data_IF_619288189555
#
_entry.id   IF_619288189555
#
_cell.length_a   1.000
_cell.length_b   1.000
_cell.length_c   1.000
_cell.angle_alpha   90.00
_cell.angle_beta   90.00
_cell.angle_gamma   90.00
#
_symmetry.space_group_name_H-M   'P 1'
#
loop_
_entity.id
_entity.type
_entity.pdbx_description
1 polymer ?
#
# COMPACT_ATOMS: atom_id res chain seq x y z
N UNK A 1 28.90 1.62 23.77
CA UNK A 1 27.73 1.49 23.24
C UNK A 1 27.69 2.09 21.74
N UNK A 2 27.67 1.43 20.60
CA UNK A 2 27.44 1.98 18.95
C UNK A 2 26.10 2.61 18.79
N UNK A 3 25.85 4.05 19.30
CA UNK A 3 24.57 4.52 18.45
C UNK A 3 24.28 4.26 17.01
N UNK A 4 23.46 3.17 16.72
CA UNK A 4 23.32 3.66 15.47
C UNK A 4 22.38 4.38 15.04
N UNK A 5 22.94 5.17 13.69
CA UNK A 5 21.23 5.93 13.46
C UNK A 5 20.97 4.90 12.07
N UNK A 6 20.00 5.11 12.00
CA UNK A 6 18.97 4.34 11.01
C UNK A 6 19.66 4.58 9.85
N UNK A 7 20.47 5.04 9.05
CA UNK A 7 21.29 5.47 7.97
C UNK A 7 22.23 4.52 8.27
N UNK A 8 22.53 4.06 9.22
CA UNK A 8 24.15 3.19 9.25
C UNK A 8 23.44 1.39 9.53
N UNK A 9 22.41 2.01 9.92
CA UNK A 9 21.59 0.10 9.61
C UNK A 9 20.81 0.00 8.52
N UNK A 10 20.70 0.82 7.41
CA UNK A 10 20.66 0.65 6.02
C UNK A 10 21.75 0.41 5.47
N UNK A 11 22.94 0.96 5.78
CA UNK A 11 24.13 0.45 5.15
C UNK A 11 24.87 -0.86 5.30
N UNK A 12 24.20 -1.06 6.92
CA UNK A 12 25.12 -2.47 7.18
C UNK A 12 24.31 -3.51 6.53
N UNK A 13 23.22 -3.34 6.88
CA UNK A 13 21.92 -4.86 5.92
C UNK A 13 22.65 -4.31 4.23
N UNK A 14 22.62 -3.45 3.63
CA UNK A 14 22.71 -3.94 2.38
C UNK A 14 24.39 -4.28 2.06
N UNK A 15 25.42 -3.73 2.81
CA UNK A 15 26.99 -3.99 2.28
C UNK A 15 26.71 -5.25 3.55
N UNK A 16 26.20 -6.18 3.76
CA UNK A 16 26.47 -7.36 4.38
C UNK A 16 25.78 -8.58 2.85
N UNK A 17 24.77 -7.77 2.45
CA UNK A 17 24.29 -8.58 1.21
C UNK A 17 24.73 -8.04 0.05
N UNK A 18 26.12 -7.64 0.06
CA UNK A 18 27.04 -7.43 -1.23
C UNK A 18 25.94 -6.39 -2.15
N UNK A 19 24.96 -5.44 -1.54
CA UNK A 19 24.15 -4.30 -2.07
C UNK A 19 24.91 -3.50 -2.02
N UNK A 20 25.79 -2.93 -3.07
CA UNK A 20 25.92 -1.70 -2.99
C UNK A 20 26.09 -0.46 -3.93
N UNK A 21 25.12 -0.64 -4.49
CA UNK A 21 24.36 0.21 -5.42
C UNK A 21 23.26 1.20 -4.75
N UNK A 22 23.23 2.02 -3.55
CA UNK A 22 22.25 2.84 -3.38
C UNK A 22 23.16 4.12 -2.81
N UNK A 23 22.42 4.81 -2.57
CA UNK A 23 22.01 5.96 -2.16
C UNK A 23 21.10 6.06 -0.87
N UNK A 24 21.75 6.87 0.15
CA UNK A 24 20.92 7.90 1.29
C UNK A 24 20.52 8.59 1.23
N UNK A 25 18.93 9.03 1.33
CA UNK A 25 18.95 10.56 1.41
C UNK A 25 17.81 11.18 2.48
N UNK A 26 17.98 11.20 3.37
CA UNK A 26 17.31 12.23 4.13
C UNK A 26 16.49 13.03 3.94
N UNK A 27 15.29 12.90 3.70
CA UNK A 27 14.57 13.59 3.24
C UNK A 27 13.01 13.02 2.98
N UNK A 28 11.57 14.15 2.60
CA UNK A 28 10.39 13.56 2.45
C UNK A 28 9.83 13.57 3.90
N UNK A 29 8.55 13.43 3.98
CA UNK A 29 7.54 12.76 4.87
C UNK A 29 7.70 11.25 5.62
N UNK A 30 8.17 10.67 4.39
CA UNK A 30 7.70 9.38 4.83
C UNK A 30 8.86 8.77 4.09
N UNK A 31 9.41 7.61 4.77
CA UNK A 31 10.82 6.70 4.83
C UNK A 31 10.46 5.77 3.54
N UNK A 32 10.70 5.27 2.49
CA UNK A 32 10.60 4.68 1.19
C UNK A 32 11.75 4.37 0.48
N UNK A 33 11.56 2.88 0.12
CA UNK A 33 12.56 2.89 -0.92
C UNK A 33 12.21 2.76 -2.11
N UNK A 34 12.92 3.68 -3.08
CA UNK A 34 12.87 3.90 -4.49
C UNK A 34 13.94 3.07 -5.70
N UNK A 35 13.84 2.01 -5.74
CA UNK A 35 14.19 0.68 -6.19
C UNK A 35 14.07 0.72 -8.28
N UNK A 36 15.98 0.92 -8.47
CA UNK A 36 16.55 0.98 -9.73
C UNK A 36 17.49 -0.16 -9.63
N UNK A 37 17.33 -1.11 -10.72
CA UNK A 37 18.40 -1.77 -10.95
C UNK A 37 20.16 -1.09 -11.43
N UNK A 38 19.75 -0.01 -11.67
CA UNK A 38 21.44 0.95 -11.92
C UNK A 38 21.78 1.97 -10.72
N UNK A 39 20.75 2.18 -9.80
CA UNK A 39 21.54 3.06 -8.62
C UNK A 39 19.68 3.30 -7.47
N UNK A 40 19.88 2.47 -6.67
CA UNK A 40 18.39 2.28 -5.82
C UNK A 40 18.71 3.48 -4.49
N UNK A 41 17.69 4.35 -4.28
CA UNK A 41 17.36 5.34 -3.27
C UNK A 41 17.11 4.85 -2.13
N UNK A 42 17.36 4.56 -0.87
CA UNK A 42 16.49 4.80 0.10
C UNK A 42 16.10 5.93 0.67
N UNK A 43 14.90 6.56 0.86
CA UNK A 43 14.46 7.86 1.60
C UNK A 43 14.68 7.46 3.08
N UNK A 44 14.84 8.24 4.03
CA UNK A 44 14.87 8.08 5.53
C UNK A 44 14.24 9.68 5.78
N UNK A 45 12.96 9.64 6.61
CA UNK A 45 12.53 10.39 6.93
C UNK A 45 13.31 11.63 8.10
N UNK A 46 13.41 12.55 8.34
CA UNK A 46 14.49 13.04 9.35
C UNK A 46 13.77 12.67 10.58
N UNK A 47 12.52 12.48 10.52
CA UNK A 47 11.89 12.07 12.01
C UNK A 47 12.18 10.40 12.13
N UNK A 48 12.05 9.73 11.08
CA UNK A 48 13.15 8.47 11.43
C UNK A 48 14.33 8.26 11.63
N UNK A 49 15.25 9.37 11.34
CA UNK A 49 16.92 9.33 11.41
C UNK A 49 17.65 9.27 12.65
N UNK A 50 16.61 8.78 13.77
CA UNK A 50 17.30 8.81 15.00
C UNK A 50 17.73 6.89 15.64
N UNK A 51 17.85 6.89 16.77
CA UNK A 51 18.56 5.51 17.52
C UNK A 51 17.46 5.10 17.72
N UNK A 52 16.43 5.71 17.50
CA UNK A 52 15.22 4.86 18.25
C UNK A 52 14.64 3.37 17.48
N UNK A 53 13.98 2.36 18.27
CA UNK A 53 13.76 1.07 17.68
C UNK A 53 12.84 1.14 16.88
N UNK A 54 11.75 2.66 16.86
CA UNK A 54 10.95 2.57 15.70
C UNK A 54 11.67 2.90 14.58
N UNK A 55 12.64 3.60 14.82
CA UNK A 55 13.18 4.08 14.07
C UNK A 55 14.51 2.91 12.72
N UNK A 56 14.98 2.17 13.73
CA UNK A 56 15.67 1.39 13.01
C UNK A 56 14.98 0.10 12.66
N UNK A 57 13.78 -0.34 12.56
CA UNK A 57 13.20 -1.35 12.37
C UNK A 57 12.45 -0.59 11.17
N UNK A 58 12.49 0.61 10.93
CA UNK A 58 11.58 1.55 9.45
C UNK A 58 12.80 1.53 8.50
N UNK A 59 14.44 1.26 9.32
CA UNK A 59 14.75 1.87 7.93
C UNK A 59 15.67 0.78 7.45
N UNK A 60 15.99 -0.85 8.75
CA UNK A 60 15.71 -2.24 8.10
C UNK A 60 14.47 -2.45 6.90
N UNK A 61 13.38 -1.88 7.09
CA UNK A 61 12.10 -2.08 6.17
C UNK A 61 12.23 -1.71 4.95
N UNK A 62 13.00 -0.38 4.67
CA UNK A 62 13.32 0.07 3.90
C UNK A 62 14.51 -0.81 2.82
N UNK A 63 15.52 -1.14 3.61
CA UNK A 63 16.58 -1.72 3.58
C UNK A 63 16.61 -2.51 2.34
N UNK A 64 15.60 -4.26 3.54
CA UNK A 64 14.77 -5.12 2.81
C UNK A 64 14.34 -5.12 1.79
N UNK A 65 12.97 -3.48 1.51
CA UNK A 65 12.60 -3.58 0.26
C UNK A 65 13.65 -3.70 -1.24
N UNK A 66 14.97 -2.76 -0.68
CA UNK A 66 15.83 -2.98 -2.15
C UNK A 66 16.28 -4.57 -2.35
N UNK A 67 16.40 -5.16 -1.08
CA UNK A 67 16.83 -6.69 -1.39
C UNK A 67 15.91 -7.48 -2.11
N UNK A 68 14.63 -7.37 -1.29
CA UNK A 68 13.50 -8.50 -2.11
C UNK A 68 13.87 -7.78 -3.44
N UNK A 69 13.77 -6.71 -3.51
CA UNK A 69 13.57 -6.70 -5.19
C UNK A 69 14.92 -7.22 -5.84
N UNK A 70 15.57 -7.03 -5.41
CA UNK A 70 16.75 -7.40 -6.23
C UNK A 70 16.95 -8.78 -6.68
N UNK A 71 16.30 -9.62 -5.53
CA UNK A 71 16.06 -11.15 -5.50
C UNK A 71 14.95 -11.63 -6.05
N UNK A 72 14.66 -10.65 -6.69
CA UNK A 72 13.18 -11.16 -7.67
C UNK A 72 12.16 -11.79 -6.75
N UNK A 73 12.45 -11.25 -5.39
CA UNK A 73 10.84 -11.98 -4.45
C UNK A 73 9.71 -11.18 -4.38
N UNK A 74 10.02 -10.13 -4.59
CA UNK A 74 8.55 -9.19 -5.58
C UNK A 74 8.76 -8.68 -6.78
N UNK A 75 8.02 -7.78 -7.65
CA UNK A 75 8.46 -7.37 -8.45
C UNK A 75 8.07 -5.95 -8.74
N UNK A 76 9.08 -4.91 -8.20
CA UNK A 76 8.21 -3.25 -8.31
C UNK A 76 7.93 -2.79 -9.25
N UNK A 77 7.95 -3.65 -10.41
CA UNK A 77 7.53 -2.84 -11.33
C UNK A 77 5.90 -3.18 -11.87
N UNK A 78 5.98 -4.78 -11.18
CA UNK A 78 4.47 -5.06 -11.66
C UNK A 78 3.65 -4.24 -10.30
N UNK A 79 4.15 -4.15 -9.12
CA UNK A 79 3.72 -3.16 -7.87
C UNK A 79 3.33 -1.83 -8.52
N UNK A 80 4.16 -0.66 -8.81
CA UNK A 80 3.67 -0.23 -9.45
C UNK A 80 2.48 0.23 -10.70
N UNK A 81 2.58 -0.90 -11.25
CA UNK A 81 1.26 -0.95 -12.35
C UNK A 81 0.19 -1.04 -11.52
N UNK A 82 0.18 -2.11 -10.99
CA UNK A 82 -0.85 -2.05 -9.93
C UNK A 82 -1.60 -0.99 -9.14
N UNK A 83 -0.36 -0.22 -8.76
CA UNK A 83 -0.71 0.92 -7.91
C UNK A 83 -1.53 2.18 -8.92
N UNK A 84 -0.42 2.42 -10.06
CA UNK A 84 -0.92 3.00 -10.99
C UNK A 84 -2.51 2.14 -11.72
N UNK A 85 -3.04 1.24 -11.93
CA UNK A 85 -3.78 0.97 -12.59
C UNK A 85 -4.83 1.57 -11.45
N UNK A 86 -5.27 0.83 -9.72
CA UNK A 86 -6.21 0.85 -9.11
C UNK A 86 -6.42 2.63 -8.57
N UNK A 87 -5.03 3.68 -8.77
CA UNK A 87 -5.36 4.98 -8.83
C UNK A 87 -5.92 5.37 -10.00
N UNK A 88 -5.96 5.27 -11.00
CA UNK A 88 -6.90 5.74 -12.44
C UNK A 88 -8.16 4.78 -12.25
N UNK A 89 -8.19 3.96 -12.22
CA UNK A 89 -9.14 3.38 -12.39
C UNK A 89 -10.51 3.90 -11.13
N UNK A 90 -9.45 4.32 -10.03
CA UNK A 90 -10.31 4.64 -9.13
C UNK A 90 -11.10 5.93 -9.19
N UNK A 91 -9.92 6.93 -9.37
CA UNK A 91 -10.66 8.63 -10.47
C UNK A 91 -11.54 8.06 -11.23
N UNK A 92 -11.07 7.57 -12.76
CA UNK A 92 -12.01 7.22 -13.59
C UNK A 92 -13.57 6.54 -13.13
N UNK A 93 -13.47 6.01 -12.13
CA UNK A 93 -14.96 5.48 -11.57
C UNK A 93 -15.40 6.66 -10.90
N UNK A 94 -15.07 7.62 -9.82
CA UNK A 94 -15.47 8.29 -9.50
C UNK A 94 -15.83 9.78 -9.95
N UNK A 95 -15.55 9.62 -11.63
CA UNK A 95 -15.68 10.79 -12.38
C UNK A 95 -16.97 10.09 -13.33
N UNK A 96 -16.77 8.94 -13.40
CA UNK A 96 -17.45 8.45 -14.52
C UNK A 96 -18.93 8.06 -13.64
N UNK A 97 -18.96 7.44 -12.46
CA UNK A 97 -20.55 6.79 -12.01
C UNK A 97 -21.45 8.32 -11.63
N UNK A 98 -21.04 9.01 -11.06
CA UNK A 98 -22.02 10.34 -11.18
C UNK A 98 -22.43 11.11 -12.43
N UNK A 99 -21.34 11.23 -13.60
CA UNK A 99 -21.43 11.69 -14.21
C UNK A 99 -22.59 11.01 -15.38
N UNK A 100 -22.96 9.83 -15.03
CA UNK A 100 -23.72 8.61 -15.92
C UNK A 100 -24.76 8.80 -14.99
N UNK A 101 -24.69 9.01 -13.56
CA UNK A 101 -25.77 9.17 -13.09
C UNK A 101 -26.78 10.49 -13.13
N UNK A 102 -26.16 11.38 -13.24
CA UNK A 102 -26.76 13.08 -13.59
C UNK A 102 -27.35 12.59 -15.25
N UNK A 103 -26.37 12.03 -15.86
CA UNK A 103 -27.33 12.33 -17.52
C UNK A 103 -28.55 11.50 -17.49
N UNK A 104 -28.52 10.40 -16.96
CA UNK A 104 -30.05 9.54 -16.63
C UNK A 104 -31.03 10.37 -16.02
N UNK A 105 -30.82 10.77 -14.67
CA UNK A 105 -31.89 12.02 -14.23
C UNK A 105 -32.36 12.76 -15.03
N UNK A 106 -31.48 13.49 -15.86
CA UNK A 106 -32.12 14.34 -16.98
C UNK A 106 -32.45 13.90 -18.13
N UNK A 107 -32.62 12.51 -18.16
CA UNK A 107 -32.94 12.10 -19.55
C UNK A 107 -32.30 12.45 -20.87
N UNK A 108 -30.73 12.66 -20.49
CA UNK A 108 -29.98 13.11 -21.84
C UNK A 108 -29.26 11.70 -22.66
N UNK A 109 -28.87 10.86 -21.67
CA UNK A 109 -28.71 9.38 -21.91
C UNK A 109 -29.43 8.12 -21.23
N UNK A 110 -30.09 7.44 -21.27
CA UNK A 110 -30.34 6.18 -20.81
C UNK A 110 -29.87 5.22 -21.34
N UNK A 111 -28.65 4.34 -20.04
CA UNK A 111 -27.67 3.18 -20.17
C UNK A 111 -27.99 2.03 -19.46
N UNK A 112 -27.75 0.94 -20.18
CA UNK A 112 -28.13 -0.37 -19.38
C UNK A 112 -27.41 0.04 -17.60
N UNK A 113 -28.06 -0.45 -16.77
CA UNK A 113 -27.56 -0.36 -15.35
C UNK A 113 -26.39 -1.37 -15.12
N UNK A 114 -26.39 -2.46 -16.11
CA UNK A 114 -24.91 -3.44 -15.93
C UNK A 114 -23.56 -2.90 -16.48
N UNK A 115 -24.21 -1.46 -16.91
CA UNK A 115 -22.46 -1.14 -17.24
C UNK A 115 -21.91 -0.36 -16.60
N UNK A 116 -22.42 0.47 -15.02
CA UNK A 116 -22.57 0.86 -13.75
C UNK A 116 -21.65 -0.16 -13.03
N UNK A 117 -22.66 -1.27 -12.98
CA UNK A 117 -22.15 -2.31 -12.11
C UNK A 117 -20.83 -3.19 -12.57
N UNK A 118 -20.84 -3.14 -14.08
CA UNK A 118 -19.45 -3.39 -14.58
C UNK A 118 -17.89 -2.88 -14.58
N UNK A 119 -18.36 -1.25 -14.30
CA UNK A 119 -16.99 -0.45 -13.77
C UNK A 119 -16.86 -0.44 -12.27
N UNK A 120 -18.35 -0.84 -11.07
CA UNK A 120 -17.97 -0.70 -10.03
C UNK A 120 -17.22 -2.20 -10.03
N UNK A 121 -17.27 -3.59 -10.23
CA UNK A 121 -16.35 -4.67 -10.25
C UNK A 121 -15.29 -5.10 -10.71
N UNK A 122 -15.12 -3.68 -12.11
CA UNK A 122 -13.67 -3.48 -12.53
C UNK A 122 -13.26 -2.97 -11.65
N UNK A 123 -13.49 -1.74 -10.65
CA UNK A 123 -13.12 -1.14 -9.83
C UNK A 123 -12.40 -1.94 -8.90
N UNK A 124 -13.47 -2.90 -8.10
CA UNK A 124 -13.26 -3.52 -7.33
C UNK A 124 -12.00 -4.75 -7.37
N UNK A 125 -12.09 -5.55 -8.30
CA UNK A 125 -11.09 -6.38 -9.07
C UNK A 125 -9.43 -5.66 -8.56
N UNK A 126 -9.34 -4.32 -9.56
CA UNK A 126 -8.00 -3.73 -9.25
C UNK A 126 -7.83 -3.20 -8.03
N UNK A 127 -8.51 -3.43 -7.18
CA UNK A 127 -8.73 -2.38 -5.54
C UNK A 127 -7.57 -3.81 -4.82
N UNK A 128 -8.64 -4.98 -5.00
CA UNK A 128 -8.11 -6.36 -4.54
C UNK A 128 -6.94 -6.81 -5.01
N UNK A 129 -6.57 -6.82 -6.43
CA UNK A 129 -5.46 -7.26 -7.41
C UNK A 129 -4.27 -6.24 -5.70
N UNK A 130 -4.05 -5.25 -6.13
CA UNK A 130 -3.31 -4.22 -5.79
C UNK A 130 -2.99 -4.50 -4.33
N UNK A 131 -4.12 -4.61 -3.24
CA UNK A 131 -4.09 -4.66 -2.03
C UNK A 131 -3.24 -6.64 -1.77
N UNK A 132 -3.52 -7.11 -2.25
CA UNK A 132 -3.15 -8.52 -2.16
C UNK A 132 -1.95 -8.39 -2.51
N UNK A 133 -1.55 -7.80 -4.03
CA UNK A 133 0.45 -7.88 -4.14
C UNK A 133 0.72 -6.92 -3.39
N UNK A 134 0.27 -5.69 -2.40
CA UNK A 134 1.16 -4.97 -1.58
C UNK A 134 1.30 -5.48 -0.20
N UNK A 135 0.36 -5.87 0.05
CA UNK A 135 0.19 -6.78 1.37
C UNK A 135 1.49 -8.03 1.22
N UNK A 136 1.26 -8.88 0.06
CA UNK A 136 2.70 -9.44 0.57
C UNK A 136 3.91 -8.92 0.25
N UNK A 137 3.94 -8.30 -0.56
CA UNK A 137 5.52 -7.03 -0.64
C UNK A 137 6.01 -6.84 1.12
N UNK A 138 4.80 -6.25 1.66
CA UNK A 138 4.99 -5.89 2.72
C UNK A 138 5.24 -6.51 4.24
N UNK A 139 4.30 -7.80 3.96
CA UNK A 139 4.74 -8.55 4.73
C UNK A 139 6.40 -10.05 4.45
N UNK A 140 6.37 -10.13 3.00
CA UNK A 140 7.99 -10.68 3.54
C UNK A 140 9.09 -9.45 3.39
N UNK A 141 9.06 -8.16 3.76
CA UNK A 141 9.97 -6.87 3.44
C UNK A 141 10.36 -7.03 4.95
N UNK A 142 8.97 -7.07 5.71
CA UNK A 142 8.81 -7.06 7.46
C UNK A 142 9.82 -8.24 7.79
N UNK A 143 9.43 -9.41 7.44
CA UNK A 143 9.37 -10.90 7.84
C UNK A 143 11.47 -10.49 7.35
N UNK A 144 11.65 -9.92 6.59
CA UNK A 144 13.18 -9.73 6.37
C UNK A 144 13.88 -9.11 7.14
N UNK A 145 13.14 -8.17 7.44
CA UNK A 145 13.36 -6.48 8.17
C UNK A 145 13.95 -7.13 9.57
N UNK A 146 13.34 -8.01 10.42
CA UNK A 146 13.85 -8.87 11.19
C UNK A 146 14.97 -9.61 11.51
N UNK A 147 15.20 -10.38 10.52
CA UNK A 147 16.13 -11.27 10.13
C UNK A 147 17.41 -10.63 9.76
N UNK A 148 17.21 -9.57 9.42
CA UNK A 148 18.48 -8.51 8.93
C UNK A 148 18.94 -7.63 10.31
N UNK A 149 18.08 -7.04 10.94
CA UNK A 149 18.10 -6.32 12.40
C UNK A 149 19.06 -7.75 13.39
N UNK A 150 18.22 -8.94 13.28
CA UNK A 150 18.90 -9.99 14.26
C UNK A 150 20.53 -10.35 13.72
N UNK A 151 20.69 -10.50 12.71
CA UNK A 151 21.65 -10.74 12.12
C UNK A 151 22.90 -9.34 12.54
N UNK A 152 22.05 -8.05 12.81
CA UNK A 152 23.23 -7.05 12.87
C UNK A 152 23.61 -6.83 13.97
N UNK A 153 22.55 -7.16 15.02
CA UNK A 153 22.73 -7.40 16.78
C UNK A 153 23.15 -8.86 17.41
N UNK A 154 23.03 -9.49 16.46
CA UNK A 154 23.38 -11.00 17.34
C UNK A 154 24.98 -10.43 18.17
N UNK A 155 25.95 -9.84 17.83
CA UNK A 155 26.47 -9.35 19.33
C UNK A 155 26.21 -8.56 20.34
N UNK A 156 24.82 -8.25 20.43
CA UNK A 156 24.33 -7.58 21.72
C UNK A 156 22.80 -7.66 21.66
N UNK A 157 22.16 -7.55 23.16
CA UNK A 157 20.58 -7.87 23.55
C UNK A 157 19.52 -6.50 22.89
N UNK A 158 19.39 -7.58 21.34
CA UNK A 158 17.94 -6.91 20.80
C UNK A 158 16.96 -6.69 22.13
N UNK A 159 16.48 -5.55 22.47
CA UNK A 159 15.55 -5.88 23.48
C UNK A 159 14.26 -6.15 23.21
N UNK A 160 13.93 -7.10 23.50
CA UNK A 160 12.46 -8.34 22.82
C UNK A 160 11.38 -7.20 22.74
N UNK A 161 11.32 -6.27 23.21
CA UNK A 161 10.08 -5.50 22.76
C UNK A 161 10.06 -5.07 21.51
N UNK A 162 10.92 -5.20 20.52
CA UNK A 162 10.90 -4.42 19.21
C UNK A 162 10.65 -5.14 18.38
N UNK A 163 10.13 -6.63 18.67
CA UNK A 163 9.39 -7.56 17.99
C UNK A 163 8.17 -7.71 18.16
N UNK A 164 7.51 -7.07 19.66
CA UNK A 164 5.98 -7.40 19.31
C UNK A 164 4.88 -6.42 19.00
N UNK A 165 5.73 -5.17 17.95
CA UNK A 165 4.78 -3.89 17.67
C UNK A 165 4.64 -4.59 16.01
N UNK A 166 5.03 -5.32 15.61
CA UNK A 166 5.12 -5.60 13.93
C UNK A 166 3.87 -6.51 13.37
N UNK A 167 3.23 -7.46 14.59
CA UNK A 167 2.14 -8.50 14.05
C UNK A 167 0.90 -7.47 13.97
N UNK A 168 0.81 -6.24 14.89
CA UNK A 168 -0.36 -5.20 14.79
C UNK A 168 -0.98 -4.50 13.77
N UNK A 169 -0.06 -3.91 12.59
CA UNK A 169 -0.08 -3.22 11.41
C UNK A 169 -0.07 -4.10 10.24
N UNK A 170 0.13 -4.97 10.36
CA UNK A 170 -0.29 -5.77 9.06
C UNK A 170 -2.05 -6.39 8.84
N UNK A 171 -1.89 -6.87 10.29
CA UNK A 171 -3.11 -7.10 10.33
C UNK A 171 -4.47 -5.89 10.05
N UNK A 172 -3.90 -5.04 10.70
CA UNK A 172 -5.21 -3.43 10.41
C UNK A 172 -5.06 -3.45 9.10
N UNK A 173 -4.23 -3.02 8.48
CA UNK A 173 -4.54 -3.09 6.31
C UNK A 173 -5.26 -4.16 6.27
N UNK A 174 -5.12 -5.16 5.76
CA UNK A 174 -6.24 -6.25 5.27
C UNK A 174 -7.13 -5.78 6.22
N UNK A 175 -7.35 -6.17 7.60
CA UNK A 175 -9.03 -5.87 7.96
C UNK A 175 -9.98 -4.83 7.40
N UNK A 176 -8.96 -3.40 7.43
CA UNK A 176 -9.63 -2.48 6.80
C UNK A 176 -9.97 -2.44 5.39
N UNK A 177 -9.21 -3.03 4.09
CA UNK A 177 -9.38 -3.06 3.13
C UNK A 177 -10.55 -3.83 2.71
N UNK A 178 -10.19 -5.24 3.64
CA UNK A 178 -11.96 -6.54 3.25
C UNK A 178 -12.68 -6.22 3.96
N UNK A 179 -12.85 -5.60 5.02
CA UNK A 179 -14.01 -5.59 6.05
C UNK A 179 -14.81 -3.97 5.63
N UNK A 180 -14.02 -2.95 5.25
CA UNK A 180 -15.08 -1.42 4.76
C UNK A 180 -15.12 -1.27 3.30
N UNK A 181 -14.02 -2.08 2.88
CA UNK A 181 -14.04 -1.69 1.21
C UNK A 181 -14.91 -2.52 0.57
N UNK A 182 -14.66 -3.74 0.90
CA UNK A 182 -16.06 -4.83 0.08
C UNK A 182 -17.02 -4.55 0.15
N UNK A 183 -17.61 -4.33 1.27
CA UNK A 183 -18.90 -4.08 1.59
C UNK A 183 -19.47 -2.44 1.68
N UNK A 184 -18.78 -1.89 1.10
CA UNK A 184 -19.11 0.11 0.60
C UNK A 184 -19.55 -0.57 -0.73
N UNK A 185 -18.18 -1.57 -1.41
CA UNK A 185 -18.34 -1.20 -2.40
C UNK A 185 -20.18 -2.61 -3.62
N UNK A 186 -20.15 -3.57 -2.00
CA UNK A 186 -21.47 -3.70 -2.81
C UNK A 186 -22.56 -3.20 -1.51
N UNK A 187 -22.67 -2.85 -0.92
CA UNK A 187 -24.07 -1.94 -0.21
C UNK A 187 -24.01 -0.50 -0.70
N UNK A 188 -23.33 0.13 -1.16
CA UNK A 188 -23.64 1.79 -1.57
C UNK A 188 -24.29 1.60 -3.00
N UNK A 189 -23.87 0.68 -3.64
CA UNK A 189 -25.34 0.41 -5.33
C UNK A 189 -26.07 -0.19 -4.64
N UNK A 190 -26.33 -0.98 -3.76
CA UNK A 190 -27.50 -1.54 -2.83
C UNK A 190 -29.05 -0.17 -2.44
N UNK A 191 -28.06 0.71 -1.68
CA UNK A 191 -28.15 1.91 -1.35
C UNK A 191 -28.48 3.09 -2.00
N UNK A 192 -27.90 3.01 -3.58
CA UNK A 192 -28.24 3.65 -4.53
C UNK A 192 -29.14 3.05 -5.64
N UNK A 193 -29.72 1.84 -5.62
CA UNK A 193 -30.96 1.05 -6.08
C UNK A 193 -32.00 1.97 -5.30
N UNK A 194 -31.76 1.36 -3.96
CA UNK A 194 -33.00 1.63 -3.23
C UNK A 194 -33.50 3.13 -3.33
N UNK A 195 -32.28 4.01 -3.39
CA UNK A 195 -32.90 5.79 -3.74
C UNK A 195 -33.80 5.72 -4.52
N UNK A 196 -33.20 5.48 -5.57
CA UNK A 196 -33.43 5.31 -6.88
C UNK A 196 -35.32 4.31 -7.16
N UNK A 197 -35.40 3.61 -6.26
CA UNK A 197 -36.63 2.90 -6.90
C UNK A 197 -37.32 3.99 -5.54
N UNK A 198 -36.93 4.79 -4.50
CA UNK A 198 -37.87 5.48 -3.82
C UNK A 198 -38.00 6.55 -4.35
N UNK A 199 -36.97 7.43 -5.31
CA UNK A 199 -37.44 8.83 -5.83
C UNK A 199 -38.33 8.11 -7.41
N UNK A 200 -38.45 6.98 -8.17
CA UNK A 200 -39.46 6.57 -9.17
C UNK A 200 -40.47 6.64 -8.71
N UNK A 201 -40.75 5.74 -7.40
CA UNK A 201 -42.38 5.43 -6.69
C UNK A 201 -43.09 6.83 -6.39
N UNK A 202 -42.34 7.77 -5.52
CA UNK A 202 -42.69 9.34 -5.36
C UNK A 202 -43.12 10.40 -6.93
N UNK A 203 -42.52 9.88 -8.11
CA UNK A 203 -43.19 10.02 -9.54
C UNK A 203 -44.39 9.45 -9.76
N UNK A 204 -44.36 8.13 -9.65
CA UNK A 204 -45.79 7.54 -10.08
C UNK A 204 -46.92 7.95 -8.90
N UNK A 205 -47.13 8.60 -8.55
CA UNK A 205 -48.04 9.04 -7.08
C UNK A 205 -48.26 11.05 -7.29
N UNK A 206 -47.96 11.10 -8.02
CA UNK A 206 -48.01 12.73 -8.49
C UNK A 206 -48.90 12.75 -10.05
#
# INVERSE_FOLDING_TARGET
MIILHSTDVVKKILHQNNFNNFEIKIKGRISKCAYNKEKTIIYICPEDNNDSANSLIVAAHEASHALNYREGVTNPSLLKFLEKAHKTIFIATLLIIPTLFFLELFNILQFPKTFIWSLIYLNGFFTILFQIYYTRDEAKTEKRAIIELQNIWSDGELDKNIFKINKKTLIWSIYTVTILVVPALVLAPYGLYFLLNLFLNLKGSL
#
